data_IF_726159643251
#
_entry.id   IF_726159643251
#
_cell.length_a   1.000
_cell.length_b   1.000
_cell.length_c   1.000
_cell.angle_alpha   90.00
_cell.angle_beta   90.00
_cell.angle_gamma   90.00
#
_symmetry.space_group_name_H-M   'P 1'
#
loop_
_entity.id
_entity.type
_entity.pdbx_description
1 polymer ?
#
# COMPACT_ATOMS: atom_id res chain seq x y z
N UNK A 1 -18.17 46.08 -36.95
CA UNK A 1 -18.14 46.09 -35.20
C UNK A 1 -18.64 44.58 -34.45
N UNK A 2 -19.34 44.00 -35.65
CA UNK A 2 -19.25 42.21 -35.00
C UNK A 2 -18.62 41.76 -35.37
N UNK A 3 -17.48 41.83 -36.40
CA UNK A 3 -16.52 40.86 -35.86
C UNK A 3 -15.32 41.28 -35.31
N UNK A 4 -14.92 42.61 -35.06
CA UNK A 4 -14.46 42.88 -33.43
C UNK A 4 -14.72 42.37 -32.33
N UNK A 5 -15.70 42.39 -31.79
CA UNK A 5 -16.27 42.32 -30.86
C UNK A 5 -16.65 40.62 -30.40
N UNK A 6 -16.53 39.54 -31.88
CA UNK A 6 -16.34 38.24 -32.11
C UNK A 6 -14.56 38.13 -31.72
N UNK A 7 -13.32 38.41 -32.78
CA UNK A 7 -12.37 38.11 -31.78
C UNK A 7 -12.34 38.52 -30.34
N UNK A 8 -12.18 39.49 -30.05
CA UNK A 8 -12.23 39.77 -28.46
C UNK A 8 -13.05 38.78 -27.40
N UNK A 9 -14.18 38.34 -27.92
CA UNK A 9 -14.47 37.30 -27.12
C UNK A 9 -14.19 35.74 -26.96
N UNK A 10 -13.41 35.68 -28.48
CA UNK A 10 -12.32 34.43 -28.06
C UNK A 10 -11.23 34.57 -27.53
N UNK A 11 -10.52 35.58 -27.66
CA UNK A 11 -9.50 36.02 -26.86
C UNK A 11 -9.45 35.80 -25.40
N UNK A 12 -10.55 36.35 -24.27
CA UNK A 12 -10.88 35.79 -22.89
C UNK A 12 -10.83 35.02 -22.92
N UNK A 13 -11.35 34.14 -23.68
CA UNK A 13 -11.99 32.50 -23.07
C UNK A 13 -11.06 31.81 -23.48
N UNK A 14 -9.98 31.97 -24.66
CA UNK A 14 -8.46 31.62 -24.17
C UNK A 14 -7.25 32.17 -22.94
N UNK A 15 -7.97 32.84 -22.41
CA UNK A 15 -7.09 33.64 -21.08
C UNK A 15 -7.73 33.64 -19.66
N UNK A 16 -8.74 32.68 -19.87
CA UNK A 16 -9.34 32.05 -18.44
C UNK A 16 -8.61 30.54 -18.17
N UNK A 17 -7.73 30.91 -16.93
CA UNK A 17 -7.03 30.17 -16.55
C UNK A 17 -8.06 28.70 -16.28
N UNK A 18 -8.13 27.58 -16.99
CA UNK A 18 -8.13 26.32 -16.98
C UNK A 18 -7.83 25.69 -15.48
N UNK A 19 -8.31 25.88 -14.89
CA UNK A 19 -7.68 25.74 -13.37
C UNK A 19 -7.94 24.10 -13.66
N UNK A 20 -6.40 23.85 -13.68
CA UNK A 20 -5.28 22.12 -13.41
C UNK A 20 -5.68 22.42 -11.67
N UNK A 21 -6.56 21.93 -11.29
CA UNK A 21 -6.78 20.93 -9.84
C UNK A 21 -5.85 20.02 -9.64
N UNK A 22 -4.60 20.66 -9.14
CA UNK A 22 -3.61 19.66 -8.60
C UNK A 22 -4.90 18.70 -7.86
N UNK A 23 -4.39 17.17 -8.25
CA UNK A 23 -5.21 16.31 -7.59
C UNK A 23 -4.77 16.25 -6.11
N UNK A 24 -5.31 17.35 -5.72
CA UNK A 24 -5.20 16.97 -4.01
C UNK A 24 -5.28 15.50 -3.50
N UNK A 25 -4.10 14.88 -2.45
CA UNK A 25 -4.79 13.63 -1.81
C UNK A 25 -5.99 13.38 -1.12
N UNK A 26 -6.28 12.39 -1.13
CA UNK A 26 -7.84 12.11 -1.25
C UNK A 26 -8.14 12.14 0.50
N UNK A 27 -6.91 11.98 0.98
CA UNK A 27 -6.94 11.82 2.67
C UNK A 27 -5.49 12.16 3.26
N UNK A 28 -4.80 12.95 3.99
CA UNK A 28 -3.16 12.51 4.89
C UNK A 28 -3.65 12.70 6.44
N UNK A 29 -2.58 12.38 7.30
CA UNK A 29 -2.10 12.44 8.38
C UNK A 29 -0.74 12.27 8.17
N UNK A 30 -0.35 13.83 9.18
CA UNK A 30 1.63 14.01 9.50
C UNK A 30 1.48 13.82 10.76
N UNK A 31 1.93 12.85 11.34
CA UNK A 31 2.15 12.42 13.04
C UNK A 31 3.41 12.62 13.07
N UNK A 32 4.31 12.88 14.31
CA UNK A 32 5.31 12.80 14.79
C UNK A 32 5.57 11.46 15.34
N UNK A 33 6.50 11.12 14.78
CA UNK A 33 6.77 9.78 15.45
C UNK A 33 7.03 8.99 16.54
N UNK A 34 7.90 10.07 17.50
CA UNK A 34 8.37 9.78 18.89
C UNK A 34 7.13 10.05 20.01
N UNK A 35 6.25 11.62 19.71
CA UNK A 35 5.28 11.51 20.50
C UNK A 35 3.62 10.91 20.10
N UNK A 36 3.53 11.13 19.22
CA UNK A 36 2.47 10.16 18.10
C UNK A 36 1.25 11.74 17.51
N UNK A 37 1.95 13.00 18.08
CA UNK A 37 1.21 13.90 17.55
C UNK A 37 0.76 13.92 16.54
N UNK A 38 -0.42 14.54 16.07
CA UNK A 38 -0.66 14.57 14.62
C UNK A 38 -0.57 16.27 14.70
N UNK A 39 0.19 16.07 13.58
CA UNK A 39 0.83 18.03 13.26
C UNK A 39 -0.50 18.53 12.07
N UNK A 40 -0.97 17.03 11.41
CA UNK A 40 -1.66 17.98 10.37
C UNK A 40 -2.77 16.88 10.26
N UNK A 41 -3.66 16.71 9.84
CA UNK A 41 -4.51 15.94 9.10
C UNK A 41 -5.32 16.42 8.14
N UNK A 42 -5.99 15.71 7.45
CA UNK A 42 -7.53 16.21 6.15
C UNK A 42 -7.81 14.90 5.93
N UNK A 43 -9.54 14.47 6.22
CA UNK A 43 -10.04 13.75 6.46
C UNK A 43 -9.82 12.31 6.54
N UNK A 44 -8.32 12.65 7.79
CA UNK A 44 -7.78 11.80 8.39
C UNK A 44 -8.40 9.89 9.17
N UNK A 45 -9.23 10.22 9.66
CA UNK A 45 -10.26 9.14 10.39
C UNK A 45 -11.48 8.18 9.33
N UNK A 46 -11.64 9.22 8.16
CA UNK A 46 -12.72 8.74 7.15
C UNK A 46 -11.91 7.27 7.03
N UNK A 47 -12.83 6.28 6.81
CA UNK A 47 -12.68 4.77 6.50
C UNK A 47 -12.56 4.87 4.95
N UNK A 48 -11.51 4.05 4.38
CA UNK A 48 -11.04 3.81 2.85
C UNK A 48 -10.55 2.66 2.57
N UNK A 49 -10.70 2.12 1.30
CA UNK A 49 -9.81 0.88 1.10
C UNK A 49 -8.42 1.27 1.12
N UNK A 50 -7.64 0.55 1.65
CA UNK A 50 -5.54 1.16 1.83
C UNK A 50 -5.23 0.27 0.71
N UNK A 51 -5.50 -0.67 -0.15
CA UNK A 51 -5.31 -1.83 -0.66
C UNK A 51 -3.67 -2.20 0.00
N UNK A 52 -2.45 -2.54 -0.85
CA UNK A 52 -1.53 -3.08 -0.29
C UNK A 52 -1.10 -2.24 0.84
N UNK A 53 -0.96 -1.50 1.48
CA UNK A 53 -1.19 -0.86 2.97
C UNK A 53 -1.69 -1.80 4.20
N UNK A 54 -2.40 -2.92 3.54
CA UNK A 54 -3.12 -4.23 4.47
C UNK A 54 -1.82 -4.57 4.66
N UNK A 55 -0.73 -5.35 3.67
CA UNK A 55 0.24 -6.12 4.64
C UNK A 55 1.06 -5.27 5.16
N UNK A 56 1.50 -4.20 6.02
CA UNK A 56 1.83 -3.35 7.33
C UNK A 56 1.16 -4.36 8.41
N UNK A 57 -0.40 -4.13 8.34
CA UNK A 57 -0.48 -4.86 9.09
C UNK A 57 -0.39 -6.30 9.33
N UNK A 58 0.17 -7.18 8.01
CA UNK A 58 0.06 -8.52 8.30
C UNK A 58 1.52 -8.46 9.14
N UNK A 59 2.45 -7.59 8.13
CA UNK A 59 3.88 -7.55 8.69
C UNK A 59 4.24 -7.88 10.29
N UNK A 60 3.15 -6.54 10.85
CA UNK A 60 3.50 -6.32 12.31
C UNK A 60 2.81 -7.68 12.92
N UNK A 61 1.45 -7.93 12.83
CA UNK A 61 0.96 -9.40 13.20
C UNK A 61 2.28 -10.57 13.31
N UNK A 62 2.45 -10.58 12.43
CA UNK A 62 3.96 -11.74 12.40
C UNK A 62 5.03 -11.51 13.10
N UNK A 63 5.68 -10.34 12.97
CA UNK A 63 6.52 -10.06 14.14
C UNK A 63 6.17 -9.92 15.21
N UNK A 64 5.24 -9.79 16.03
CA UNK A 64 4.97 -9.77 17.29
C UNK A 64 3.98 -10.82 17.93
N UNK A 65 3.58 -11.81 17.00
CA UNK A 65 3.88 -13.29 17.26
C UNK A 65 4.92 -14.13 17.20
N UNK A 66 6.04 -13.68 16.11
CA UNK A 66 7.49 -14.70 16.65
C UNK A 66 7.76 -13.91 17.93
N UNK A 67 7.98 -12.55 18.58
CA UNK A 67 8.36 -12.56 19.24
C UNK A 67 7.84 -13.00 20.55
N UNK A 68 6.26 -13.44 20.71
CA UNK A 68 5.74 -13.65 21.82
C UNK A 68 5.86 -15.22 21.96
N UNK A 69 6.18 -16.00 20.69
CA UNK A 69 6.47 -17.50 20.47
C UNK A 69 7.92 -17.87 20.62
N UNK A 70 8.69 -16.82 20.73
CA UNK A 70 10.38 -16.76 20.66
C UNK A 70 10.80 -17.56 19.48
N UNK A 71 10.22 -17.64 18.10
CA UNK A 71 10.39 -18.17 16.87
C UNK A 71 11.43 -17.60 16.11
N UNK A 72 12.33 -17.85 15.69
CA UNK A 72 13.42 -17.62 14.95
C UNK A 72 12.63 -17.09 13.51
N UNK A 73 12.72 -15.79 13.31
CA UNK A 73 12.48 -15.34 11.56
C UNK A 73 13.36 -15.73 10.50
N UNK A 74 14.59 -16.27 10.95
CA UNK A 74 15.11 -17.37 10.05
C UNK A 74 14.88 -18.52 9.68
N UNK A 75 13.70 -18.85 10.29
CA UNK A 75 13.34 -20.47 10.03
C UNK A 75 12.34 -20.29 9.10
N UNK A 76 12.75 -21.19 8.14
CA UNK A 76 12.36 -21.50 6.99
C UNK A 76 10.64 -22.06 6.95
N UNK A 77 9.75 -21.78 6.07
CA UNK A 77 8.26 -22.24 5.75
C UNK A 77 8.31 -22.18 4.36
N UNK A 78 7.46 -23.74 3.89
CA UNK A 78 7.00 -23.64 3.03
C UNK A 78 6.10 -22.57 2.19
N UNK A 79 5.86 -22.36 0.99
CA UNK A 79 4.56 -21.72 0.49
C UNK A 79 4.04 -22.46 0.26
N UNK A 80 2.09 -22.39 1.03
CA UNK A 80 1.50 -23.07 0.42
C UNK A 80 1.07 -22.74 -0.81
N UNK A 81 0.32 -24.42 -1.11
CA UNK A 81 -0.35 -23.72 -3.01
C UNK A 81 -1.65 -22.74 -2.63
N UNK A 82 -2.42 -22.76 -1.41
CA UNK A 82 -3.44 -21.69 -1.38
C UNK A 82 -2.81 -20.48 -1.24
N UNK A 83 -1.15 -20.10 -1.07
CA UNK A 83 -0.51 -18.93 -1.71
C UNK A 83 -1.07 -18.51 -3.19
N UNK A 84 -1.06 -19.21 -3.87
CA UNK A 84 -0.56 -18.92 -5.31
C UNK A 84 -2.70 -18.69 -5.88
N UNK A 85 -2.90 -17.46 -5.84
CA UNK A 85 -3.90 -16.57 -6.58
C UNK A 85 -3.78 -16.24 -8.13
N UNK A 86 -5.42 -16.75 -8.95
CA UNK A 86 -5.31 -15.74 -9.92
C UNK A 86 -4.66 -14.61 -10.38
N UNK A 87 -5.48 -13.40 -9.13
CA UNK A 87 -5.15 -12.20 -9.14
C UNK A 87 -4.77 -11.53 -8.26
N UNK A 88 -3.27 -12.30 -7.76
CA UNK A 88 -2.71 -12.26 -6.47
C UNK A 88 -1.36 -11.35 -7.04
N UNK A 89 -0.54 -10.35 -6.44
CA UNK A 89 0.41 -9.54 -6.97
C UNK A 89 1.52 -11.06 -6.32
N UNK A 90 2.26 -11.41 -7.33
CA UNK A 90 3.63 -12.46 -7.27
C UNK A 90 5.22 -11.98 -7.76
N UNK A 91 5.75 -10.73 -7.49
CA UNK A 91 6.41 -10.52 -8.57
C UNK A 91 7.72 -11.32 -8.65
N UNK A 92 7.83 -11.48 -6.94
CA UNK A 92 9.31 -12.91 -6.98
C UNK A 92 9.26 -14.09 -7.53
N UNK A 93 7.83 -14.24 -8.43
CA UNK A 93 7.92 -15.47 -8.72
C UNK A 93 7.52 -16.72 -8.03
N UNK A 94 6.95 -16.60 -6.98
CA UNK A 94 7.01 -18.18 -5.77
C UNK A 94 6.16 -18.71 -6.24
N UNK A 95 6.68 -19.78 -6.16
CA UNK A 95 5.91 -21.52 -6.40
C UNK A 95 5.62 -22.15 -5.07
N UNK A 96 4.25 -23.21 -5.29
CA UNK A 96 4.39 -24.02 -4.13
C UNK A 96 5.19 -24.48 -3.46
N UNK A 97 5.67 -24.99 -2.78
CA UNK A 97 6.72 -25.55 -1.87
C UNK A 97 7.86 -25.62 -1.85
N UNK A 98 8.23 -23.90 -2.28
CA UNK A 98 9.60 -22.57 -2.36
C UNK A 98 9.44 -23.27 -0.64
N UNK A 99 10.79 -22.55 0.03
CA UNK A 99 11.29 -22.49 1.26
C UNK A 99 11.75 -21.39 1.15
N UNK A 100 11.21 -20.40 2.17
CA UNK A 100 11.87 -19.25 2.53
C UNK A 100 11.40 -19.17 3.74
N UNK A 101 12.71 -17.98 4.53
CA UNK A 101 12.86 -17.55 5.86
C UNK A 101 11.24 -16.79 6.23
N UNK A 102 11.06 -16.41 7.35
CA UNK A 102 9.59 -15.42 7.53
C UNK A 102 10.32 -13.89 7.70
N UNK A 103 11.62 -13.91 7.45
CA UNK A 103 12.35 -12.45 7.28
C UNK A 103 12.35 -12.61 6.07
N UNK A 104 12.98 -13.71 4.68
CA UNK A 104 12.75 -13.03 3.69
C UNK A 104 11.28 -12.60 3.36
N UNK A 105 10.23 -13.36 3.41
CA UNK A 105 8.72 -13.42 3.62
C UNK A 105 8.42 -12.10 3.58
N UNK A 106 8.98 -11.80 5.07
CA UNK A 106 8.34 -10.38 5.56
C UNK A 106 9.24 -9.09 4.79
N UNK A 107 10.31 -9.30 3.79
CA UNK A 107 10.75 -8.59 3.10
C UNK A 107 10.35 -8.25 1.60
N UNK A 108 9.90 -9.49 0.93
CA UNK A 108 9.33 -9.67 0.00
C UNK A 108 7.75 -8.59 -0.23
N UNK A 109 7.06 -9.29 0.89
CA UNK A 109 5.65 -8.75 1.26
C UNK A 109 6.12 -7.07 1.46
N UNK A 110 6.57 -6.18 1.94
CA UNK A 110 6.71 -4.78 2.32
C UNK A 110 7.76 -4.21 1.32
N UNK A 111 8.82 -5.12 0.27
CA UNK A 111 9.42 -4.08 -0.17
C UNK A 111 8.68 -4.08 -1.95
N UNK A 112 8.75 -5.45 -2.36
CA UNK A 112 7.67 -6.04 -3.44
C UNK A 112 6.38 -5.78 -3.46
N UNK A 113 6.03 -5.14 -2.49
CA UNK A 113 3.98 -5.55 -2.03
C UNK A 113 3.87 -7.10 -2.90
N UNK A 114 4.42 -7.88 -2.55
CA UNK A 114 4.17 -9.40 -2.89
C UNK A 114 3.34 -10.14 -2.00
N UNK A 115 2.38 -9.95 -2.65
CA UNK A 115 0.62 -11.12 -2.00
C UNK A 115 0.94 -12.30 -2.13
N UNK A 116 1.30 -12.84 -2.74
CA UNK A 116 1.67 -14.31 -1.74
C UNK A 116 2.07 -14.74 -1.30
N UNK A 117 3.78 -13.62 -0.86
CA UNK A 117 4.25 -13.74 0.45
C UNK A 117 3.23 -13.54 1.18
N UNK A 118 2.69 -12.35 1.58
CA UNK A 118 2.36 -11.95 2.82
C UNK A 118 0.63 -12.96 2.91
N UNK A 119 0.56 -14.10 1.69
CA UNK A 119 -0.85 -14.68 1.98
C UNK A 119 0.13 -15.82 2.74
N UNK A 120 1.16 -16.12 2.29
CA UNK A 120 2.35 -17.38 3.10
C UNK A 120 2.22 -17.08 4.26
N UNK A 121 2.88 -16.27 4.58
CA UNK A 121 3.17 -15.43 6.13
C UNK A 121 1.50 -15.44 7.13
N UNK A 122 0.36 -15.26 6.52
CA UNK A 122 -1.11 -15.09 7.42
C UNK A 122 -1.34 -16.67 7.42
N UNK A 123 -1.34 -17.33 6.55
CA UNK A 123 -1.51 -18.85 6.44
C UNK A 123 -0.60 -19.08 7.43
N UNK A 124 0.33 -19.31 7.31
CA UNK A 124 0.78 -20.38 8.73
C UNK A 124 1.19 -19.42 10.08
N UNK A 125 1.01 -18.26 9.72
CA UNK A 125 0.98 -17.52 11.55
C UNK A 125 -0.67 -17.96 12.00
N UNK A 126 -1.60 -17.25 11.04
CA UNK A 126 -3.20 -17.80 11.38
C UNK A 126 -3.90 -19.36 11.21
N UNK A 127 -2.98 -19.70 11.50
CA UNK A 127 -3.31 -21.38 11.63
C UNK A 127 -3.42 -21.97 12.85
#
# INVERSE_FOLDING_TARGET
MAALVRTSLLLVAALLPVGVKAQLAAAYVLADHTSGYILESYKGDQKRQIASLTKIATAKVVLDWAASTGTDLSQLISIPPQAIRPYGTNPIGLQPDDQMSYRDLIYSAMMESDGTAAYALAYTVGA
#
